data_IF_457645133464
#
_entry.id   IF_457645133464
#
_cell.length_a   1.000
_cell.length_b   1.000
_cell.length_c   1.000
_cell.angle_alpha   90.00
_cell.angle_beta   90.00
_cell.angle_gamma   90.00
#
_symmetry.space_group_name_H-M   'P 1'
#
loop_
_entity.id
_entity.type
_entity.pdbx_description
1 polymer ?
#
# COMPACT_ATOMS: atom_id res chain seq x y z
N UNK A 1 19.96 -3.59 1.07
CA UNK A 1 18.68 -3.97 -0.06
C UNK A 1 18.94 -2.94 -0.93
N UNK A 2 19.58 -3.97 -2.29
CA UNK A 2 19.33 -2.97 -3.17
C UNK A 2 17.81 -2.61 -3.86
N UNK A 3 17.67 -1.37 -4.30
CA UNK A 3 16.90 -0.33 -4.79
C UNK A 3 16.30 -1.24 -5.82
N UNK A 4 15.44 -1.76 -6.37
CA UNK A 4 14.89 -2.49 -7.53
C UNK A 4 14.81 -1.02 -8.33
N UNK A 5 15.22 -1.19 -9.91
CA UNK A 5 14.97 -0.59 -11.01
C UNK A 5 13.64 0.00 -11.30
N UNK A 6 13.38 1.20 -12.28
CA UNK A 6 11.89 1.41 -12.05
C UNK A 6 11.27 0.06 -13.36
N UNK A 7 11.80 -0.52 -13.73
CA UNK A 7 11.25 -2.03 -14.40
C UNK A 7 10.86 -3.05 -13.43
N UNK A 8 11.80 -2.86 -12.34
CA UNK A 8 11.46 -4.14 -11.48
C UNK A 8 10.24 -3.22 -10.67
N UNK A 9 10.37 -2.44 -10.28
CA UNK A 9 8.57 -1.56 -9.77
C UNK A 9 7.48 -1.49 -10.22
N UNK A 10 7.84 -1.83 -11.32
CA UNK A 10 6.25 -1.66 -12.48
C UNK A 10 5.86 -3.28 -12.64
N UNK A 11 7.15 -3.92 -13.19
CA UNK A 11 6.79 -5.41 -12.58
C UNK A 11 6.54 -5.94 -11.79
N UNK A 12 6.63 -5.80 -10.33
CA UNK A 12 5.83 -6.66 -9.13
C UNK A 12 4.69 -5.78 -8.65
N UNK A 13 4.35 -4.72 -9.15
CA UNK A 13 2.83 -3.93 -9.28
C UNK A 13 2.02 -4.83 -10.41
N UNK A 14 2.09 -5.00 -11.45
CA UNK A 14 1.81 -5.72 -12.44
C UNK A 14 1.37 -7.33 -11.31
N UNK A 15 2.75 -7.91 -11.36
CA UNK A 15 2.65 -9.24 -10.59
C UNK A 15 1.87 -9.06 -9.16
N UNK A 16 1.42 -8.19 -8.25
CA UNK A 16 0.81 -7.96 -6.95
C UNK A 16 -0.81 -7.65 -7.70
N UNK A 17 -0.71 -6.76 -8.33
CA UNK A 17 -2.59 -6.97 -8.91
C UNK A 17 -3.04 -7.37 -10.40
N UNK A 18 -2.17 -8.34 -10.68
CA UNK A 18 -2.66 -9.21 -12.01
C UNK A 18 -3.90 -9.08 -12.28
N UNK A 19 -5.11 -9.70 -11.07
CA UNK A 19 -6.54 -9.59 -11.48
C UNK A 19 -6.98 -8.08 -12.01
N UNK A 20 -6.60 -7.03 -11.46
CA UNK A 20 -7.06 -6.12 -11.35
C UNK A 20 -6.79 -5.12 -12.67
N UNK A 21 -5.19 -5.21 -12.91
CA UNK A 21 -4.57 -4.76 -14.17
C UNK A 21 -5.29 -4.15 -15.30
N UNK A 22 -5.78 -5.30 -15.92
CA UNK A 22 -6.60 -5.07 -16.88
C UNK A 22 -7.39 -4.25 -17.14
N UNK A 23 -8.03 -3.57 -16.03
CA UNK A 23 -9.27 -2.63 -15.97
C UNK A 23 -8.01 -1.02 -15.92
N UNK A 24 -7.33 -1.05 -15.39
CA UNK A 24 -6.20 0.11 -15.77
C UNK A 24 -5.66 0.15 -17.00
N UNK A 25 -5.19 -0.56 -17.46
CA UNK A 25 -3.95 -0.56 -18.73
C UNK A 25 -4.66 0.15 -19.63
N UNK A 26 -5.83 0.43 -19.92
CA UNK A 26 -6.43 1.39 -21.47
C UNK A 26 -5.68 2.62 -21.11
N UNK A 27 -4.64 2.95 -22.54
CA UNK A 27 -3.99 4.20 -22.58
C UNK A 27 -2.99 4.14 -21.31
N UNK A 28 -2.20 3.22 -21.03
CA UNK A 28 -1.42 2.78 -20.00
C UNK A 28 0.21 2.71 -21.23
N UNK A 29 1.23 3.28 -21.68
CA UNK A 29 2.03 2.77 -22.72
C UNK A 29 2.80 1.48 -22.23
N UNK A 30 3.62 1.60 -21.22
CA UNK A 30 4.36 0.53 -20.42
C UNK A 30 3.75 -0.78 -20.13
N UNK A 31 2.27 -0.54 -20.25
CA UNK A 31 1.48 -1.94 -19.66
C UNK A 31 1.27 -2.51 -21.21
N UNK A 32 1.20 -2.45 -22.48
CA UNK A 32 0.55 -2.57 -23.61
C UNK A 32 1.64 -3.73 -24.34
N UNK A 33 2.66 -3.91 -23.81
CA UNK A 33 3.68 -4.97 -24.21
C UNK A 33 3.48 -6.25 -23.69
N UNK A 34 2.07 -6.65 -22.77
CA UNK A 34 2.32 -7.44 -21.61
C UNK A 34 3.94 -8.00 -20.97
N UNK A 35 4.36 -7.20 -20.23
CA UNK A 35 5.13 -7.33 -19.46
C UNK A 35 4.57 -8.96 -18.68
N UNK A 36 5.59 -9.59 -19.06
CA UNK A 36 6.02 -10.75 -18.34
C UNK A 36 6.31 -10.11 -16.84
N UNK A 37 6.02 -10.15 -15.60
CA UNK A 37 7.12 -10.16 -14.62
C UNK A 37 8.27 -11.31 -14.28
N UNK A 38 8.95 -11.24 -14.68
CA UNK A 38 10.03 -11.87 -14.59
C UNK A 38 10.81 -11.47 -13.39
N UNK A 39 10.13 -11.56 -12.60
CA UNK A 39 10.48 -11.03 -11.02
C UNK A 39 10.87 -12.46 -10.35
N UNK A 40 11.82 -12.23 -9.46
CA UNK A 40 12.38 -13.02 -8.44
C UNK A 40 11.36 -14.16 -7.81
N UNK A 41 9.60 -13.60 -7.87
CA UNK A 41 8.69 -13.82 -7.27
C UNK A 41 7.80 -14.99 -8.26
N UNK A 42 8.13 -14.73 -9.48
CA UNK A 42 6.95 -15.86 -10.34
C UNK A 42 8.22 -17.18 -10.27
N UNK A 43 9.42 -16.93 -10.13
CA UNK A 43 10.12 -18.43 -10.14
C UNK A 43 10.30 -19.61 -9.50
N UNK A 44 9.88 -18.68 -7.95
CA UNK A 44 9.76 -19.26 -7.09
C UNK A 44 8.54 -19.60 -6.60
N UNK A 45 7.42 -20.03 -6.93
CA UNK A 45 6.38 -20.91 -6.72
C UNK A 45 5.95 -20.70 -5.25
N UNK A 46 6.56 -19.73 -4.62
CA UNK A 46 6.97 -19.49 -3.43
C UNK A 46 5.19 -18.77 -2.53
N UNK A 47 4.62 -19.87 -2.25
CA UNK A 47 3.01 -19.47 -1.32
C UNK A 47 4.13 -18.97 0.12
N UNK A 48 3.75 -17.84 0.46
CA UNK A 48 3.81 -17.20 1.40
C UNK A 48 3.13 -17.30 2.65
N UNK A 49 3.51 -18.30 3.72
CA UNK A 49 3.29 -18.36 5.02
C UNK A 49 2.96 -17.23 5.80
N UNK A 50 1.85 -17.08 6.95
CA UNK A 50 2.12 -15.88 7.81
C UNK A 50 3.10 -16.34 8.73
N UNK A 51 3.06 -17.67 9.32
CA UNK A 51 3.91 -17.62 10.46
C UNK A 51 5.56 -17.78 9.88
N UNK A 52 6.15 -18.01 8.58
CA UNK A 52 6.99 -17.49 8.47
C UNK A 52 7.84 -16.26 8.95
N UNK A 53 8.99 -16.21 10.01
CA UNK A 53 10.23 -15.25 10.26
C UNK A 53 10.86 -15.11 9.12
N UNK A 54 11.22 -13.76 9.08
CA UNK A 54 11.99 -12.99 7.98
C UNK A 54 13.43 -13.65 7.85
N UNK A 55 13.93 -13.95 8.69
CA UNK A 55 15.42 -14.60 8.90
C UNK A 55 15.70 -15.91 8.21
N UNK A 56 14.22 -16.73 7.80
CA UNK A 56 14.38 -17.90 7.37
C UNK A 56 13.76 -17.94 5.62
N UNK A 57 14.02 -17.55 5.13
CA UNK A 57 13.15 -16.51 3.66
C UNK A 57 12.08 -16.21 3.66
N UNK A 58 11.68 -15.87 4.68
CA UNK A 58 10.00 -15.28 5.24
C UNK A 58 10.13 -13.59 4.28
N UNK A 59 8.60 -13.27 4.32
CA UNK A 59 8.24 -11.96 3.58
C UNK A 59 8.21 -10.80 4.12
N UNK A 60 8.27 -9.66 3.26
CA UNK A 60 8.74 -8.39 3.34
C UNK A 60 7.84 -8.45 4.91
N UNK A 61 8.16 -7.52 6.23
CA UNK A 61 6.96 -7.40 7.48
C UNK A 61 6.39 -6.66 6.74
N UNK A 62 6.32 -5.73 5.82
CA UNK A 62 5.09 -4.44 4.94
C UNK A 62 3.91 -5.61 4.71
N UNK A 63 4.37 -6.81 4.21
CA UNK A 63 2.96 -7.81 3.34
C UNK A 63 2.37 -8.49 4.54
N UNK A 64 3.05 -8.68 5.72
CA UNK A 64 2.00 -9.00 7.09
C UNK A 64 1.18 -7.69 7.48
N UNK A 65 1.39 -6.71 7.41
CA UNK A 65 0.87 -5.49 7.53
C UNK A 65 -0.84 -5.41 6.71
N UNK A 66 -0.28 -5.76 5.36
CA UNK A 66 -1.39 -5.56 4.25
C UNK A 66 -2.11 -6.97 4.67
N UNK A 67 -1.96 -8.11 5.28
CA UNK A 67 -2.35 -9.02 5.39
C UNK A 67 -3.55 -8.95 6.23
N UNK A 68 -3.08 -8.27 7.37
CA UNK A 68 -3.68 -8.20 8.51
C UNK A 68 -4.65 -6.85 8.31
N UNK A 69 -4.65 -6.09 7.63
CA UNK A 69 -5.32 -4.83 7.03
C UNK A 69 -6.70 -5.46 6.41
N UNK A 70 -5.92 -6.19 5.12
CA UNK A 70 -7.10 -6.97 4.42
C UNK A 70 -8.03 -8.12 5.10
N UNK A 71 -7.59 -8.84 6.39
CA UNK A 71 -8.42 -9.61 7.24
C UNK A 71 -9.02 -9.01 7.97
N UNK A 72 -8.97 -7.71 8.22
CA UNK A 72 -9.66 -6.17 8.78
C UNK A 72 -10.71 -5.77 8.43
N UNK A 73 -10.17 -5.65 6.78
CA UNK A 73 -11.24 -5.23 6.19
C UNK A 73 -12.09 -5.83 5.10
N UNK A 74 -11.67 -7.04 4.83
CA UNK A 74 -12.50 -7.89 4.20
C UNK A 74 -12.48 -9.16 5.12
N UNK A 75 -12.70 -9.84 5.64
CA UNK A 75 -13.05 -10.87 6.38
C UNK A 75 -13.33 -12.02 5.68
N UNK A 76 -12.41 -13.44 4.98
CA UNK A 76 -12.76 -13.91 4.50
C UNK A 76 -11.92 -15.44 5.22
N UNK A 77 -12.18 -16.75 4.59
CA UNK A 77 -10.88 -17.74 4.72
C UNK A 77 -9.90 -17.76 3.92
N UNK A 78 -8.58 -17.87 5.13
CA UNK A 78 -7.17 -18.28 4.11
C UNK A 78 -7.30 -19.20 4.18
N UNK A 79 -6.28 -19.31 2.65
CA UNK A 79 -5.46 -20.63 2.50
C UNK A 79 -5.10 -21.28 3.14
N UNK A 80 -4.67 -22.55 3.53
CA UNK A 80 -3.66 -22.85 4.30
C UNK A 80 -3.06 -24.18 3.61
N UNK A 81 -1.53 -23.89 4.27
CA UNK A 81 -0.44 -25.06 3.49
C UNK A 81 0.11 -25.54 4.87
N UNK A 82 -0.28 -26.40 5.20
CA UNK A 82 1.10 -27.52 6.40
C UNK A 82 0.41 -26.66 7.63
N UNK A 83 -1.11 -26.44 7.76
CA UNK A 83 -1.77 -26.11 8.61
C UNK A 83 -1.77 -24.50 9.25
N UNK A 84 -0.72 -23.34 8.47
CA UNK A 84 -0.61 -22.43 8.23
C UNK A 84 -1.63 -21.42 7.35
N UNK A 85 -2.01 -20.39 7.69
CA UNK A 85 -2.32 -19.18 6.74
C UNK A 85 -1.03 -18.63 5.29
N UNK A 86 -1.85 -18.73 4.27
CA UNK A 86 -1.12 -18.41 3.27
C UNK A 86 -1.41 -17.11 3.33
N UNK A 87 -0.50 -15.85 2.78
CA UNK A 87 -0.73 -14.55 2.50
C UNK A 87 -0.92 -14.27 1.08
N UNK A 88 -2.41 -14.18 1.29
CA UNK A 88 -3.75 -13.85 -0.17
C UNK A 88 -4.11 -12.08 -0.25
N UNK A 89 -3.36 -11.12 0.60
CA UNK A 89 -3.75 -10.04 0.69
C UNK A 89 -4.02 -8.96 -0.65
N UNK A 90 -3.35 -9.75 -1.76
CA UNK A 90 -3.45 -9.25 -3.60
C UNK A 90 -4.95 -9.80 -3.84
N UNK A 91 -5.18 -10.57 -3.51
CA UNK A 91 -6.73 -10.88 -3.99
C UNK A 91 -7.98 -10.17 -4.09
N UNK A 92 -7.42 -9.42 -2.74
CA UNK A 92 -8.60 -8.21 -2.06
C UNK A 92 -8.14 -6.88 -2.35
N UNK A 93 -6.82 -6.61 -2.43
CA UNK A 93 -6.45 -5.44 -2.41
C UNK A 93 -5.49 -5.05 -3.61
N UNK A 94 -5.63 -3.32 -4.10
CA UNK A 94 -4.67 -3.10 -5.17
C UNK A 94 -3.97 -2.24 -4.55
N UNK A 95 -2.27 -2.86 -4.68
CA UNK A 95 -1.09 -1.90 -4.05
C UNK A 95 -0.42 -1.49 -5.07
N UNK A 96 -0.04 -0.43 -4.90
CA UNK A 96 0.77 0.62 -5.66
C UNK A 96 1.67 1.49 -5.01
N UNK A 97 2.46 2.12 -5.58
CA UNK A 97 3.25 2.98 -4.96
C UNK A 97 3.34 4.53 -6.18
N UNK A 98 3.24 5.63 -5.23
CA UNK A 98 3.21 7.16 -5.96
C UNK A 98 4.63 6.83 -6.49
N UNK A 99 5.59 6.95 -6.18
CA UNK A 99 6.69 6.95 -7.18
C UNK A 99 7.24 5.03 -7.51
N UNK A 100 7.96 5.27 -8.64
CA UNK A 100 8.64 4.29 -9.72
C UNK A 100 9.95 4.46 -9.15
N UNK A 101 10.63 5.51 -8.98
CA UNK A 101 12.04 5.70 -9.06
C UNK A 101 13.16 5.13 -7.61
N UNK A 102 13.32 4.37 -8.27
CA UNK A 102 14.49 3.57 -7.26
C UNK A 102 15.23 4.39 -6.00
N UNK A 103 15.25 3.85 -4.86
CA UNK A 103 16.21 4.61 -4.20
C UNK A 103 16.99 3.49 -3.26
N UNK A 104 18.59 3.53 -3.71
CA UNK A 104 19.45 2.77 -3.50
C UNK A 104 19.56 2.94 -1.51
N UNK A 105 19.42 3.70 -1.35
CA UNK A 105 19.53 4.16 0.13
C UNK A 105 19.21 5.46 1.31
N UNK A 106 18.18 5.03 2.05
CA UNK A 106 17.11 6.19 2.14
C UNK A 106 17.24 7.27 3.02
N UNK A 107 18.14 7.30 4.16
CA UNK A 107 18.31 8.14 4.99
C UNK A 107 18.40 9.52 4.82
N UNK A 108 19.45 9.62 3.65
CA UNK A 108 19.97 10.80 2.92
C UNK A 108 19.84 10.80 1.60
N UNK A 109 18.60 11.00 0.93
CA UNK A 109 18.23 10.81 -0.34
C UNK A 109 19.46 11.60 -1.14
N UNK A 110 19.65 12.00 -2.48
CA UNK A 110 20.54 13.20 -2.70
C UNK A 110 19.72 13.43 -3.86
N UNK A 111 20.59 15.31 -4.63
CA UNK A 111 19.69 15.68 -4.92
C UNK A 111 18.85 15.06 -6.17
N UNK A 112 19.24 14.53 -6.78
CA UNK A 112 19.55 13.74 -8.16
C UNK A 112 18.39 12.56 -7.69
N UNK A 113 18.06 11.83 -6.44
CA UNK A 113 17.18 11.25 -6.07
C UNK A 113 15.94 11.79 -6.07
N UNK A 114 15.92 12.82 -5.39
CA UNK A 114 14.55 13.64 -4.64
C UNK A 114 14.12 14.37 -6.00
N UNK A 115 15.14 14.70 -7.02
CA UNK A 115 14.51 14.87 -8.41
C UNK A 115 13.59 13.65 -9.24
N UNK A 116 14.37 12.86 -9.11
CA UNK A 116 13.66 11.96 -10.13
C UNK A 116 12.35 11.16 -9.47
N UNK A 117 12.42 11.22 -7.86
CA UNK A 117 11.24 11.01 -7.25
C UNK A 117 10.13 11.76 -7.04
N UNK A 118 10.56 12.80 -7.54
CA UNK A 118 9.53 14.39 -7.70
C UNK A 118 9.07 13.96 -9.40
N UNK A 119 9.75 13.62 -10.45
CA UNK A 119 9.44 13.56 -11.40
C UNK A 119 8.71 12.42 -12.14
N UNK A 120 8.91 10.69 -11.10
CA UNK A 120 7.95 9.83 -11.49
C UNK A 120 6.59 9.67 -10.60
N UNK A 121 6.59 10.80 -9.43
CA UNK A 121 5.25 11.31 -9.35
C UNK A 121 4.33 11.96 -9.93
N UNK A 122 4.71 12.60 -10.60
CA UNK A 122 4.27 13.84 -11.78
C UNK A 122 3.99 13.13 -12.87
N UNK A 123 4.08 12.11 -12.91
CA UNK A 123 3.74 10.99 -14.50
C UNK A 123 2.75 10.30 -13.77
N UNK A 124 2.96 9.84 -12.82
CA UNK A 124 1.86 8.80 -12.07
C UNK A 124 0.88 9.48 -11.76
N UNK A 125 1.08 10.95 -11.29
CA UNK A 125 -0.08 11.52 -10.93
C UNK A 125 -1.47 11.37 -11.55
N UNK A 126 -1.46 11.59 -13.09
CA UNK A 126 -2.75 11.09 -13.67
C UNK A 126 -3.51 10.18 -13.69
N UNK A 127 -2.57 8.98 -13.45
CA UNK A 127 -2.80 7.38 -13.27
C UNK A 127 -3.91 7.84 -12.20
N UNK A 128 -2.92 8.12 -11.22
CA UNK A 128 -4.12 7.75 -9.56
C UNK A 128 -4.87 8.97 -9.05
N UNK A 129 -5.04 9.20 -10.46
CA UNK A 129 -6.34 10.44 -10.16
C UNK A 129 -7.33 9.89 -10.99
N UNK A 130 -7.30 8.99 -11.60
CA UNK A 130 -8.42 8.24 -12.57
C UNK A 130 -9.66 7.58 -11.81
N UNK A 131 -10.79 7.37 -12.37
CA UNK A 131 -12.07 6.75 -11.91
C UNK A 131 -11.58 5.45 -11.68
N UNK A 132 -10.73 4.82 -11.80
CA UNK A 132 -10.13 3.46 -11.26
C UNK A 132 -10.11 3.62 -9.96
N UNK A 133 -8.71 4.34 -9.58
CA UNK A 133 -8.24 4.34 -8.36
C UNK A 133 -9.82 5.48 -7.10
N UNK A 134 -10.11 6.34 -7.61
CA UNK A 134 -11.44 6.82 -7.03
C UNK A 134 -12.52 5.65 -6.86
N UNK A 135 -12.39 4.47 -7.47
CA UNK A 135 -13.43 3.57 -7.17
C UNK A 135 -13.65 2.60 -5.84
N UNK A 136 -12.25 2.78 -5.14
CA UNK A 136 -12.39 2.20 -4.34
C UNK A 136 -12.98 2.85 -3.00
N UNK A 137 -13.69 2.30 -2.32
CA UNK A 137 -14.46 3.03 -1.15
C UNK A 137 -13.35 3.18 0.13
N UNK A 138 -12.61 2.51 0.42
CA UNK A 138 -11.05 2.61 1.27
C UNK A 138 -10.00 2.52 0.48
N UNK A 139 -9.03 3.71 0.82
CA UNK A 139 -7.64 4.06 0.21
C UNK A 139 -7.19 4.13 0.87
N UNK A 140 -5.58 3.63 1.61
CA UNK A 140 -4.73 3.70 2.54
C UNK A 140 -3.37 3.81 2.01
N UNK A 141 -3.05 4.86 2.36
CA UNK A 141 -1.82 5.71 2.32
C UNK A 141 -0.84 5.40 3.30
N UNK A 142 -0.39 4.59 3.30
CA UNK A 142 0.40 4.25 4.24
C UNK A 142 2.19 4.32 4.25
N UNK A 143 2.40 6.22 3.99
CA UNK A 143 3.70 6.34 3.48
C UNK A 143 4.48 7.32 4.38
N UNK A 144 4.08 7.49 5.39
CA UNK A 144 4.27 8.65 6.41
C UNK A 144 4.30 9.91 5.71
N UNK A 145 5.42 10.55 6.17
CA UNK A 145 5.41 12.09 5.49
C UNK A 145 5.95 12.56 4.67
N UNK A 146 5.74 11.09 3.71
CA UNK A 146 5.86 11.26 1.74
C UNK A 146 5.09 12.61 1.06
N UNK A 147 3.96 12.70 1.84
CA UNK A 147 2.89 13.46 1.08
C UNK A 147 3.21 15.49 1.20
N UNK A 148 3.71 15.27 2.47
CA UNK A 148 4.03 16.64 3.04
C UNK A 148 6.00 17.25 2.32
N UNK A 149 6.55 15.77 2.16
CA UNK A 149 7.86 15.77 1.30
C UNK A 149 7.78 16.30 0.32
N UNK A 150 7.11 15.90 -1.06
CA UNK A 150 6.78 16.02 -2.23
C UNK A 150 5.47 16.67 -2.42
N UNK A 151 5.11 17.41 -1.83
CA UNK A 151 3.69 18.20 -2.10
C UNK A 151 2.88 17.60 -2.98
N UNK A 152 2.17 16.57 -2.24
CA UNK A 152 1.43 15.96 -2.88
C UNK A 152 -0.07 16.00 -2.29
N UNK A 153 -0.54 16.35 -3.49
CA UNK A 153 -2.29 16.72 -3.12
C UNK A 153 -2.93 15.82 -2.86
N UNK A 154 -3.38 15.18 -1.90
CA UNK A 154 -4.35 14.21 -1.76
C UNK A 154 -5.50 14.45 -2.11
N UNK A 155 -6.24 15.61 -1.38
CA UNK A 155 -7.45 15.89 -1.86
C UNK A 155 -7.99 15.58 -3.39
N UNK A 156 -6.64 16.71 -4.50
CA UNK A 156 -6.82 16.65 -5.95
C UNK A 156 -6.69 15.41 -6.48
N UNK A 157 -5.74 14.19 -6.01
CA UNK A 157 -5.96 12.89 -6.82
C UNK A 157 -6.95 12.10 -6.53
N UNK A 158 -7.54 11.78 -4.86
CA UNK A 158 -8.64 11.02 -4.80
C UNK A 158 -9.98 11.67 -4.82
N UNK A 159 -10.66 13.09 -5.25
CA UNK A 159 -11.65 13.75 -4.83
C UNK A 159 -12.57 13.85 -3.61
N UNK A 160 -11.51 14.21 -2.71
CA UNK A 160 -11.53 13.99 -0.94
C UNK A 160 -11.73 15.32 -0.28
N UNK A 161 -12.22 15.47 0.57
CA UNK A 161 -11.68 16.36 1.81
C UNK A 161 -11.34 16.09 3.42
N UNK A 162 -10.06 16.52 3.37
CA UNK A 162 -9.85 16.57 4.97
C UNK A 162 -10.73 16.67 6.18
N UNK A 163 -10.73 16.22 6.98
CA UNK A 163 -11.61 16.06 7.97
C UNK A 163 -10.75 15.91 9.43
N UNK A 164 -10.24 17.26 9.62
CA UNK A 164 -9.60 17.38 10.84
C UNK A 164 -10.41 17.38 11.79
N UNK A 165 -9.58 16.47 13.00
CA UNK A 165 -8.21 16.68 13.42
C UNK A 165 -7.52 16.07 12.92
N UNK A 166 -6.30 15.49 13.11
CA UNK A 166 -6.11 14.42 12.60
C UNK A 166 -5.86 13.22 14.25
N UNK A 167 -6.47 12.50 13.39
CA UNK A 167 -6.66 11.47 14.93
C UNK A 167 -5.34 10.79 15.25
N UNK A 168 -5.45 9.94 16.72
CA UNK A 168 -4.36 9.19 16.64
C UNK A 168 -4.43 7.91 17.56
N UNK A 169 -4.32 7.04 17.29
CA UNK A 169 -4.63 5.49 17.45
C UNK A 169 -3.51 5.05 18.84
N UNK A 170 -3.70 5.14 20.05
CA UNK A 170 -3.11 4.65 21.32
C UNK A 170 -2.87 3.06 21.00
N UNK A 171 -1.57 2.54 20.76
CA UNK A 171 -1.67 0.88 20.51
C UNK A 171 -1.07 0.37 21.64
N UNK A 172 -1.66 -1.05 21.72
CA UNK A 172 -1.29 -1.88 23.28
C UNK A 172 0.25 -1.42 23.81
N UNK A 173 1.39 -0.98 22.81
CA UNK A 173 2.45 -1.05 23.60
C UNK A 173 2.88 1.03 24.04
N UNK A 174 1.69 1.16 23.84
CA UNK A 174 1.62 2.81 24.34
C UNK A 174 2.38 3.74 23.61
N UNK A 175 2.69 3.66 22.30
CA UNK A 175 3.12 4.38 21.23
C UNK A 175 1.74 4.72 20.38
N UNK A 176 1.45 6.36 19.64
CA UNK A 176 0.55 6.24 18.80
C UNK A 176 0.53 6.21 17.54
N UNK A 177 -0.08 5.79 16.54
CA UNK A 177 -0.19 5.71 15.38
C UNK A 177 -0.80 7.11 14.91
N UNK A 178 -0.89 8.15 13.90
CA UNK A 178 -1.50 8.78 13.84
C UNK A 178 -2.82 8.72 11.92
N UNK A 179 -3.63 9.04 11.95
CA UNK A 179 -4.61 9.11 11.10
C UNK A 179 -5.15 10.36 10.32
N UNK A 180 -4.91 10.34 9.40
CA UNK A 180 -4.94 11.79 8.82
C UNK A 180 -6.60 11.49 7.84
N UNK A 181 -7.74 11.73 8.05
CA UNK A 181 -8.79 10.84 7.29
C UNK A 181 -9.66 11.87 6.04
N UNK A 182 -9.52 11.64 4.91
CA UNK A 182 -10.32 12.41 3.83
C UNK A 182 -11.56 11.55 3.69
N UNK A 183 -12.52 12.25 2.83
CA UNK A 183 -14.05 11.88 2.87
C UNK A 183 -13.81 12.11 1.32
N UNK A 184 -14.45 11.51 0.73
CA UNK A 184 -15.67 12.12 -0.24
C UNK A 184 -16.83 13.05 -0.23
N UNK A 185 -17.11 13.82 -1.15
CA UNK A 185 -18.63 14.58 -0.54
C UNK A 185 -19.75 13.93 -0.35
N UNK A 186 -19.92 12.74 -0.78
CA UNK A 186 -20.83 11.65 -0.60
C UNK A 186 -21.34 10.88 0.89
N UNK A 187 -19.67 10.82 1.46
CA UNK A 187 -19.32 10.19 2.26
C UNK A 187 -18.72 8.25 2.06
N UNK A 188 -18.99 7.76 0.48
CA UNK A 188 -18.88 6.43 -0.01
C UNK A 188 -17.61 6.16 0.31
N UNK A 189 -16.55 6.82 0.20
CA UNK A 189 -15.07 6.71 0.34
C UNK A 189 -14.21 7.16 1.12
N UNK A 190 -13.15 6.84 1.69
CA UNK A 190 -12.55 6.95 2.55
C UNK A 190 -10.79 6.86 1.85
N UNK A 191 -10.08 7.80 2.20
CA UNK A 191 -8.93 7.94 2.09
C UNK A 191 -8.06 8.01 3.45
N UNK A 192 -7.45 7.00 3.97
CA UNK A 192 -6.71 7.01 5.52
C UNK A 192 -4.92 7.16 4.97
N UNK A 193 -4.43 8.43 5.19
CA UNK A 193 -3.26 9.00 5.44
C UNK A 193 -2.68 8.69 6.82
N UNK A 194 -1.72 7.63 7.27
CA UNK A 194 -0.76 7.42 7.97
C UNK A 194 0.49 6.66 7.68
N UNK A 195 1.25 6.74 8.70
CA UNK A 195 2.60 5.69 8.85
C UNK A 195 2.68 4.94 7.53
N UNK A 196 3.99 4.75 7.13
CA UNK A 196 4.43 3.35 6.62
C UNK A 196 4.53 2.41 7.05
N UNK A 197 3.67 1.41 6.53
CA UNK A 197 3.55 0.30 6.66
C UNK A 197 4.60 -0.72 7.82
N UNK A 198 5.94 -0.39 7.13
CA UNK A 198 7.06 -0.67 7.70
C UNK A 198 6.88 -0.16 8.85
N UNK A 199 6.79 1.06 9.27
CA UNK A 199 6.56 1.64 10.67
C UNK A 199 6.04 1.07 11.62
N UNK A 200 4.51 0.81 10.81
CA UNK A 200 3.50 0.20 11.62
C UNK A 200 3.99 -1.10 12.28
N UNK A 201 4.84 -2.14 11.45
CA UNK A 201 5.40 -3.18 11.20
C UNK A 201 6.12 -3.41 13.08
N UNK A 202 7.36 -2.15 12.88
CA UNK A 202 8.19 -2.43 13.92
C UNK A 202 7.49 -1.99 15.34
N UNK A 203 6.07 -1.55 15.44
CA UNK A 203 5.42 -1.64 16.55
C UNK A 203 5.19 -3.19 17.34
N UNK A 204 5.27 -4.08 16.42
CA UNK A 204 5.09 -5.55 16.87
C UNK A 204 3.47 -5.92 16.62
N UNK A 205 3.41 -6.70 15.42
CA UNK A 205 2.37 -7.53 15.07
C UNK A 205 1.13 -7.63 15.85
N UNK A 206 1.80 -7.54 17.22
CA UNK A 206 0.54 -8.45 18.17
C UNK A 206 0.00 -6.59 19.26
N UNK A 207 0.60 -5.51 18.79
CA UNK A 207 0.34 -4.66 19.28
C UNK A 207 -1.09 -3.81 18.38
N UNK A 208 -0.95 -3.91 17.69
CA UNK A 208 -1.85 -3.20 16.13
C UNK A 208 -3.32 -3.95 15.75
N UNK A 209 -3.44 -3.98 17.09
CA UNK A 209 -4.99 -4.37 17.37
C UNK A 209 -5.61 -3.21 17.23
N UNK A 210 -5.58 -2.24 18.26
CA UNK A 210 -6.06 -1.14 18.38
C UNK A 210 -6.48 0.00 16.71
N UNK A 211 -5.36 -0.55 15.95
CA UNK A 211 -5.34 0.11 14.46
C UNK A 211 -5.78 -0.71 13.55
N UNK A 212 -5.92 -1.56 14.08
CA UNK A 212 -7.19 -2.45 12.81
C UNK A 212 -8.70 -2.49 13.26
N UNK A 213 -9.05 -2.05 14.70
CA UNK A 213 -10.02 -1.25 15.23
C UNK A 213 -10.18 -0.61 14.53
N UNK A 214 -9.76 0.24 14.30
CA UNK A 214 -10.15 1.84 13.83
C UNK A 214 -10.45 1.96 12.33
N UNK A 215 -9.86 0.92 11.84
CA UNK A 215 -9.96 0.47 9.87
C UNK A 215 -11.31 -0.27 9.86
N UNK A 216 -11.73 -1.14 10.97
CA UNK A 216 -13.10 -1.54 11.02
C UNK A 216 -13.94 -0.52 11.26
N UNK A 217 -13.85 0.33 12.10
CA UNK A 217 -14.68 1.38 11.84
C UNK A 217 -15.08 2.11 11.32
N UNK A 218 -14.34 2.51 10.59
CA UNK A 218 -14.53 3.63 9.60
C UNK A 218 -15.26 2.70 8.06
N UNK A 219 -14.73 1.12 8.00
CA UNK A 219 -15.50 0.72 6.98
C UNK A 219 -16.78 1.48 7.25
N UNK A 220 -17.19 0.36 8.13
CA UNK A 220 -18.59 0.48 9.13
C UNK A 220 -19.59 1.89 8.70
N UNK A 221 -18.32 2.96 8.67
CA UNK A 221 -19.10 4.25 8.43
C UNK A 221 -19.49 5.07 6.83
N UNK A 222 -18.79 4.35 5.64
CA UNK A 222 -18.80 4.38 4.66
C UNK A 222 -19.44 3.05 4.09
N UNK A 223 -20.21 1.90 4.92
CA UNK A 223 -21.03 1.28 4.13
C UNK A 223 -22.34 1.48 4.03
#
# INVERSE_FOLDING_TARGET
EHGFSDEHQCSLEIWRNKKQWKQIVQGIPFCEDGYSPRTCFTERKQEFRLDMKSKNGGVSPTWYIYQMIVNALCPHEMSQRDRAPLLDFFNYSFITEFSTASRPNNNNPTNEEIAATRKSIEERTPLLSTDFFRSFSIVILACGTYFDDYDINIEQIFDVKWSAPTEKVLLDNGKNIWLNLHYSNDRNRIVIHTWQASGICRQGLDNIQPFLDYLIKYRELIS
#
